data_IF_680936314193
#
_entry.id   IF_680936314193
#
_cell.length_a   1.000
_cell.length_b   1.000
_cell.length_c   1.000
_cell.angle_alpha   90.00
_cell.angle_beta   90.00
_cell.angle_gamma   90.00
#
_symmetry.space_group_name_H-M   'P 1'
#
loop_
_entity.id
_entity.type
_entity.pdbx_description
1 polymer ?
#
# COMPACT_ATOMS: atom_id res chain seq x y z
N UNK A 1 17.70 -24.66 -66.98
CA UNK A 1 17.60 -26.22 -66.51
C UNK A 1 17.57 -25.85 -64.39
N UNK A 2 17.00 -25.26 -63.50
CA UNK A 2 17.13 -25.37 -62.49
C UNK A 2 16.62 -26.93 -61.63
N UNK A 3 17.31 -26.66 -60.48
CA UNK A 3 17.02 -28.31 -59.84
C UNK A 3 15.79 -28.01 -59.08
N UNK A 4 15.23 -29.72 -59.38
CA UNK A 4 13.40 -29.41 -58.83
C UNK A 4 13.48 -29.08 -56.66
N UNK A 5 14.41 -28.83 -56.84
CA UNK A 5 14.48 -28.79 -54.73
C UNK A 5 14.25 -27.44 -54.46
N UNK A 6 14.73 -26.08 -55.07
CA UNK A 6 14.20 -24.96 -55.06
C UNK A 6 12.65 -24.31 -55.15
N UNK A 7 12.06 -25.47 -55.22
CA UNK A 7 10.64 -25.22 -55.42
C UNK A 7 9.62 -25.57 -54.34
N UNK A 8 10.54 -26.09 -53.05
CA UNK A 8 9.55 -26.14 -51.73
C UNK A 8 9.34 -25.11 -50.78
N UNK A 9 8.38 -24.45 -51.52
CA UNK A 9 7.10 -23.53 -50.49
C UNK A 9 7.86 -22.53 -49.31
N UNK A 10 8.30 -20.85 -50.16
CA UNK A 10 7.42 -20.09 -50.34
C UNK A 10 5.82 -19.76 -50.18
N UNK A 11 5.41 -19.87 -49.06
CA UNK A 11 3.73 -19.67 -49.17
C UNK A 11 3.20 -18.49 -49.52
N UNK A 12 2.49 -18.62 -49.67
CA UNK A 12 1.29 -17.44 -50.93
C UNK A 12 1.09 -16.12 -49.42
N UNK A 13 0.99 -16.43 -47.89
CA UNK A 13 0.77 -16.07 -47.09
C UNK A 13 2.71 -15.19 -46.46
N UNK A 14 3.58 -15.81 -46.96
CA UNK A 14 5.08 -15.30 -46.50
C UNK A 14 5.24 -14.08 -47.53
N UNK A 15 4.40 -13.60 -48.90
CA UNK A 15 4.68 -12.81 -49.91
C UNK A 15 3.56 -11.33 -49.33
N UNK A 16 2.63 -12.14 -48.77
CA UNK A 16 1.78 -10.98 -48.37
C UNK A 16 1.52 -10.27 -47.20
N UNK A 17 2.90 -11.04 -45.77
CA UNK A 17 2.84 -10.65 -45.05
C UNK A 17 4.51 -9.85 -45.35
N UNK A 18 4.69 -8.52 -45.29
CA UNK A 18 6.40 -7.88 -45.13
C UNK A 18 7.22 -8.66 -44.22
N UNK A 19 7.98 -9.35 -44.45
CA UNK A 19 8.81 -9.87 -43.30
C UNK A 19 9.51 -8.78 -42.32
N UNK A 20 9.57 -7.47 -42.65
CA UNK A 20 9.69 -6.42 -42.15
C UNK A 20 8.27 -6.12 -41.24
N UNK A 21 7.67 -6.28 -40.95
CA UNK A 21 6.09 -6.49 -39.97
C UNK A 21 6.36 -7.53 -39.62
N UNK A 22 6.25 -8.69 -39.74
CA UNK A 22 7.29 -10.00 -38.77
C UNK A 22 8.26 -9.57 -37.94
N UNK A 23 9.13 -9.00 -37.97
CA UNK A 23 10.21 -8.54 -37.77
C UNK A 23 10.29 -7.52 -36.30
N UNK A 24 8.86 -6.60 -36.82
CA UNK A 24 8.58 -5.39 -36.11
C UNK A 24 7.86 -6.32 -34.78
N UNK A 25 6.96 -7.17 -35.26
CA UNK A 25 5.95 -7.56 -34.04
C UNK A 25 6.51 -8.78 -33.58
N UNK A 26 7.78 -9.34 -34.19
CA UNK A 26 8.47 -9.91 -32.77
C UNK A 26 9.89 -8.94 -32.06
N UNK A 27 10.13 -8.19 -32.72
CA UNK A 27 10.88 -7.45 -31.83
C UNK A 27 9.95 -6.91 -30.82
N UNK A 28 8.66 -6.03 -31.13
CA UNK A 28 7.68 -5.78 -30.70
C UNK A 28 7.52 -6.47 -29.12
N UNK A 29 6.92 -7.92 -29.51
CA UNK A 29 6.81 -8.88 -28.82
C UNK A 29 7.77 -9.37 -27.73
N UNK A 30 9.06 -9.57 -28.04
CA UNK A 30 10.53 -10.22 -27.46
C UNK A 30 10.59 -8.43 -26.85
N UNK A 31 10.18 -7.25 -27.01
CA UNK A 31 10.44 -6.52 -26.09
C UNK A 31 9.16 -6.40 -25.38
N UNK A 32 7.94 -6.63 -25.45
CA UNK A 32 6.95 -6.46 -24.53
C UNK A 32 6.96 -7.47 -23.53
N UNK A 33 7.25 -8.98 -23.83
CA UNK A 33 7.68 -9.56 -22.73
C UNK A 33 9.02 -9.31 -21.92
N UNK A 34 9.78 -8.67 -22.68
CA UNK A 34 10.69 -7.94 -21.78
C UNK A 34 10.10 -7.15 -20.67
N UNK A 35 8.83 -6.06 -21.32
CA UNK A 35 8.68 -5.13 -20.42
C UNK A 35 7.79 -5.87 -19.33
N UNK A 36 7.18 -6.89 -19.71
CA UNK A 36 5.89 -7.17 -18.73
C UNK A 36 6.98 -8.44 -17.54
N UNK A 37 8.08 -8.79 -17.86
CA UNK A 37 9.17 -9.52 -16.92
C UNK A 37 9.35 -8.77 -16.17
N UNK A 38 10.01 -7.12 -16.44
CA UNK A 38 10.68 -6.48 -16.06
C UNK A 38 9.52 -5.31 -14.48
N UNK A 39 8.31 -5.46 -15.09
CA UNK A 39 7.76 -5.09 -14.20
C UNK A 39 6.89 -6.22 -13.12
N UNK A 40 7.09 -7.74 -13.59
CA UNK A 40 6.90 -8.62 -12.41
C UNK A 40 7.97 -8.47 -11.47
N UNK A 41 9.10 -8.46 -12.18
CA UNK A 41 10.36 -8.54 -11.36
C UNK A 41 10.72 -7.49 -10.23
N UNK A 42 10.10 -6.43 -10.93
CA UNK A 42 9.92 -4.60 -10.11
C UNK A 42 8.85 -5.04 -9.08
N UNK A 43 7.94 -5.18 -8.98
CA UNK A 43 6.45 -6.00 -8.38
C UNK A 43 7.22 -6.78 -7.20
N UNK A 44 7.39 -7.54 -7.43
CA UNK A 44 8.61 -8.37 -6.62
C UNK A 44 9.36 -7.80 -5.84
N UNK A 45 10.62 -7.09 -6.29
CA UNK A 45 10.97 -6.62 -5.74
C UNK A 45 10.90 -5.38 -4.90
N UNK A 46 9.97 -4.45 -5.15
CA UNK A 46 9.18 -3.75 -3.91
C UNK A 46 8.18 -4.57 -3.53
N UNK A 47 7.74 -5.89 -3.38
CA UNK A 47 6.15 -6.52 -2.47
C UNK A 47 8.15 -7.38 -1.20
N UNK A 48 8.65 -7.65 -1.80
CA UNK A 48 9.63 -8.10 -0.79
C UNK A 48 9.93 -7.33 -0.21
N UNK A 49 10.64 -5.95 -0.40
CA UNK A 49 11.32 -5.30 0.50
C UNK A 49 10.23 -4.74 1.52
N UNK A 50 9.14 -4.07 0.87
CA UNK A 50 8.03 -3.95 1.83
C UNK A 50 7.08 -5.21 3.09
N UNK A 51 7.62 -6.15 2.89
CA UNK A 51 7.24 -7.52 3.75
C UNK A 51 8.37 -7.07 5.25
N UNK A 52 9.25 -7.00 4.40
CA UNK A 52 10.44 -6.92 5.34
C UNK A 52 10.46 -5.73 5.93
N UNK A 53 10.14 -4.04 5.68
CA UNK A 53 9.93 -2.82 6.30
C UNK A 53 8.61 -3.57 7.14
N UNK A 54 7.91 -4.03 6.62
CA UNK A 54 6.40 -4.43 7.46
C UNK A 54 6.35 -5.17 8.34
N UNK A 55 7.53 -6.10 8.72
CA UNK A 55 7.68 -7.08 9.54
C UNK A 55 8.47 -6.29 10.58
N UNK A 56 9.14 -5.16 10.17
CA UNK A 56 10.07 -4.45 11.28
C UNK A 56 9.29 -3.36 11.92
N UNK A 57 8.00 -2.84 11.32
CA UNK A 57 6.45 -1.78 11.56
C UNK A 57 5.86 -2.92 13.12
N UNK A 58 5.55 -4.35 12.79
CA UNK A 58 4.78 -5.30 13.58
C UNK A 58 5.76 -5.32 14.66
N UNK A 59 6.91 -5.45 14.18
CA UNK A 59 8.07 -5.49 15.81
C UNK A 59 8.20 -4.44 16.54
N UNK A 60 8.09 -3.15 16.17
CA UNK A 60 8.06 -2.32 17.02
C UNK A 60 7.04 -1.77 17.85
N UNK A 61 5.62 -2.83 17.54
CA UNK A 61 4.39 -2.34 18.19
C UNK A 61 4.49 -2.63 19.68
N UNK A 62 5.16 -3.88 19.83
CA UNK A 62 4.95 -4.52 21.52
C UNK A 62 6.18 -3.86 22.15
N UNK A 63 6.95 -3.15 21.63
CA UNK A 63 8.33 -2.18 22.33
C UNK A 63 7.58 -0.70 22.16
N UNK A 64 6.55 -0.49 21.62
CA UNK A 64 6.13 1.01 21.11
C UNK A 64 7.19 2.18 22.36
N UNK A 65 6.69 2.16 23.51
CA UNK A 65 7.66 2.80 24.34
C UNK A 65 9.41 3.34 24.37
N UNK A 66 9.83 2.35 23.54
CA UNK A 66 10.95 3.13 23.08
C UNK A 66 11.70 2.58 21.92
N UNK A 67 10.35 2.25 20.95
CA UNK A 67 10.81 2.15 19.18
C UNK A 67 9.91 2.86 18.96
N UNK A 68 9.04 3.95 19.34
CA UNK A 68 7.67 4.68 18.51
C UNK A 68 8.25 5.73 17.32
N UNK A 69 9.72 5.91 17.54
CA UNK A 69 10.89 7.10 16.61
C UNK A 69 11.15 5.61 15.67
N UNK A 70 11.57 4.28 15.68
CA UNK A 70 11.46 3.39 14.35
C UNK A 70 10.36 3.33 13.85
N UNK A 71 9.04 3.04 14.56
CA UNK A 71 8.00 2.77 14.05
C UNK A 71 6.90 4.33 12.86
N UNK A 72 7.40 4.99 13.46
CA UNK A 72 7.15 6.62 12.90
C UNK A 72 8.39 6.33 11.20
N UNK A 73 9.60 6.20 11.81
CA UNK A 73 10.90 6.33 10.74
C UNK A 73 10.47 5.39 9.13
N UNK A 74 10.48 3.99 10.08
CA UNK A 74 10.10 2.70 8.80
C UNK A 74 8.84 3.07 8.11
N UNK A 75 7.81 3.50 9.01
CA UNK A 75 6.38 3.85 8.47
C UNK A 75 6.82 5.00 7.09
N UNK A 76 7.58 6.08 7.47
CA UNK A 76 7.69 7.03 6.47
C UNK A 76 8.91 6.60 5.34
N UNK A 77 9.57 5.75 5.33
CA UNK A 77 10.13 4.76 4.08
C UNK A 77 9.40 4.01 3.85
N UNK A 78 7.94 3.50 4.19
CA UNK A 78 7.33 2.69 3.66
C UNK A 78 6.39 3.12 2.61
N UNK A 79 5.89 4.47 2.69
CA UNK A 79 5.27 5.59 2.01
C UNK A 79 5.81 5.44 0.47
N UNK A 80 6.88 5.73 0.13
CA UNK A 80 7.23 5.84 -0.87
C UNK A 80 7.65 4.53 -2.09
N UNK A 81 7.74 3.27 -0.84
CA UNK A 81 7.92 1.90 -1.50
C UNK A 81 6.26 1.15 -1.86
N UNK A 82 5.67 1.71 -1.04
CA UNK A 82 3.97 1.72 -1.55
C UNK A 82 3.61 1.74 -2.47
N UNK A 83 4.15 3.49 -2.73
CA UNK A 83 3.87 4.11 -3.87
C UNK A 83 4.58 2.97 -4.97
N UNK A 84 5.83 2.92 -4.83
CA UNK A 84 6.33 2.31 -6.51
C UNK A 84 5.55 0.67 -6.57
N UNK A 85 5.27 0.63 -5.79
CA UNK A 85 4.68 -1.24 -5.24
C UNK A 85 3.41 -1.03 -6.16
N UNK A 86 2.90 -0.34 -5.57
CA UNK A 86 1.28 -0.19 -6.42
C UNK A 86 1.27 0.62 -8.06
N UNK A 87 2.40 1.37 -8.30
CA UNK A 87 2.75 1.89 -9.53
C UNK A 87 2.97 0.20 -10.64
N UNK A 88 3.77 -0.87 -10.24
CA UNK A 88 3.99 -1.64 -11.07
C UNK A 88 3.01 -2.84 -10.90
N UNK A 89 1.81 -2.98 -9.80
CA UNK A 89 1.04 -3.70 -9.47
C UNK A 89 -0.19 -3.42 -10.47
N UNK A 90 -0.36 -1.73 -10.50
CA UNK A 90 -1.40 -0.98 -11.20
C UNK A 90 -1.03 -1.20 -13.16
N UNK A 91 0.03 -0.69 -13.42
CA UNK A 91 0.50 -1.22 -14.72
C UNK A 91 0.01 -2.66 -15.13
N UNK A 92 0.05 -3.40 -14.63
CA UNK A 92 -0.32 -4.96 -14.60
C UNK A 92 -1.27 -5.15 -14.73
N UNK A 93 -2.39 -4.60 -14.08
CA UNK A 93 -4.38 -4.65 -13.75
C UNK A 93 -4.57 -3.82 -14.97
N UNK A 94 -4.38 -2.71 -15.10
CA UNK A 94 -4.66 -1.82 -16.43
C UNK A 94 -4.18 -2.43 -17.59
N UNK A 95 -3.37 -2.93 -17.99
CA UNK A 95 -2.92 -3.74 -19.22
C UNK A 95 -4.21 -4.93 -19.51
N UNK A 96 -4.04 -5.83 -18.22
CA UNK A 96 -5.09 -6.60 -18.69
C UNK A 96 -7.06 -6.52 -18.27
N UNK A 97 -6.72 -5.19 -18.16
CA UNK A 97 -8.49 -4.64 -17.85
C UNK A 97 -8.28 -3.56 -19.27
N UNK A 98 -7.78 -3.57 -20.26
CA UNK A 98 -6.92 -2.69 -21.49
C UNK A 98 -7.86 -3.84 -22.41
N UNK A 99 -7.72 -5.55 -22.60
CA UNK A 99 -8.04 -6.55 -23.01
C UNK A 99 -6.74 -6.21 -24.19
N UNK A 100 -5.28 -6.05 -23.46
CA UNK A 100 -4.18 -6.44 -23.71
C UNK A 100 -3.79 -8.13 -23.76
N UNK A 101 -3.78 -8.68 -25.07
CA UNK A 101 -3.77 -9.89 -25.28
C UNK A 101 -2.10 -9.99 -24.57
N UNK A 102 -1.24 -9.40 -24.72
CA UNK A 102 0.09 -9.96 -23.69
C UNK A 102 0.03 -10.46 -22.14
N UNK A 103 -1.00 -9.54 -21.75
CA UNK A 103 -1.35 -9.70 -20.16
C UNK A 103 -2.64 -10.75 -19.89
N UNK A 104 -3.40 -11.39 -21.05
CA UNK A 104 -4.38 -12.17 -20.99
C UNK A 104 -3.77 -13.85 -21.22
N UNK A 105 -2.73 -13.47 -22.01
CA UNK A 105 -2.23 -14.68 -21.78
C UNK A 105 -1.04 -15.09 -20.78
N UNK A 106 -0.42 -14.29 -20.26
CA UNK A 106 0.17 -14.56 -19.02
C UNK A 106 -0.53 -14.74 -17.82
N UNK A 107 -1.85 -14.94 -17.89
CA UNK A 107 -2.97 -15.70 -17.13
C UNK A 107 -3.66 -15.10 -16.37
N UNK A 108 -4.56 -15.24 -15.81
CA UNK A 108 -6.44 -14.44 -14.91
C UNK A 108 -5.72 -14.68 -13.96
N UNK A 109 -5.33 -13.49 -13.08
CA UNK A 109 -5.58 -13.37 -11.66
C UNK A 109 -6.23 -14.09 -10.87
N UNK A 110 -5.33 -14.94 -10.17
CA UNK A 110 -6.68 -15.61 -9.38
C UNK A 110 -7.85 -14.72 -8.49
N UNK A 111 -9.20 -15.26 -8.16
CA UNK A 111 -10.27 -14.49 -8.54
C UNK A 111 -10.70 -14.32 -6.60
N UNK A 112 -10.06 -14.71 -5.70
CA UNK A 112 -10.21 -14.39 -4.20
C UNK A 112 -8.99 -13.59 -3.81
N UNK A 113 -7.99 -13.54 -4.43
CA UNK A 113 -6.79 -12.12 -4.54
C UNK A 113 -7.09 -10.87 -5.30
N UNK A 114 -8.19 -11.23 -6.35
CA UNK A 114 -9.17 -9.74 -6.74
C UNK A 114 -9.79 -9.14 -5.68
N UNK A 115 -10.47 -9.88 -4.72
CA UNK A 115 -11.14 -9.28 -3.85
C UNK A 115 -10.49 -8.45 -2.45
N UNK A 116 -9.32 -9.60 -1.87
CA UNK A 116 -8.46 -9.29 -1.08
C UNK A 116 -7.60 -7.82 -1.56
N UNK A 117 -7.09 -7.90 -2.86
CA UNK A 117 -6.06 -6.53 -3.19
C UNK A 117 -6.81 -5.39 -3.44
N UNK A 118 -7.89 -5.10 -3.12
CA UNK A 118 -8.52 -3.88 -2.93
C UNK A 118 -8.42 -3.28 -1.61
N UNK A 119 -9.51 -4.48 -0.77
CA UNK A 119 -9.20 -4.20 0.48
C UNK A 119 -8.09 -4.01 1.50
N UNK A 120 -6.77 -4.74 0.75
CA UNK A 120 -5.51 -4.70 1.06
C UNK A 120 -4.92 -3.11 1.08
N UNK A 121 -5.32 -2.56 -0.23
CA UNK A 121 -4.62 -1.16 -0.55
C UNK A 121 -5.50 -0.56 -0.05
N UNK A 122 -7.09 -0.43 0.43
CA UNK A 122 -7.48 0.84 0.84
C UNK A 122 -7.20 0.15 2.49
N UNK A 123 -7.05 -0.51 3.03
CA UNK A 123 -6.66 -0.60 4.57
C UNK A 123 -5.45 0.42 4.56
N UNK A 124 -3.72 -0.49 3.70
CA UNK A 124 -3.02 0.33 3.39
C UNK A 124 -2.97 1.71 3.44
N UNK A 125 -3.49 1.92 2.83
CA UNK A 125 -3.53 3.49 2.87
C UNK A 125 -4.25 4.38 3.62
N UNK A 126 -4.89 3.80 4.41
CA UNK A 126 -5.86 4.06 5.80
C UNK A 126 -4.39 4.27 6.77
N UNK A 127 -4.33 2.98 6.82
CA UNK A 127 -3.26 2.89 7.93
C UNK A 127 -2.06 3.88 7.94
N UNK A 128 -1.38 4.09 6.91
CA UNK A 128 -0.39 4.78 6.01
C UNK A 128 -0.54 6.39 6.39
N UNK A 129 -1.67 6.14 5.50
CA UNK A 129 -2.51 7.95 6.22
C UNK A 129 -3.04 8.34 7.42
N UNK A 130 -3.38 7.47 8.04
CA UNK A 130 -3.42 8.26 9.39
C UNK A 130 -2.28 8.14 10.55
N UNK A 131 -1.28 7.18 10.53
CA UNK A 131 -0.11 7.48 10.92
C UNK A 131 1.06 8.26 10.65
N UNK A 132 0.53 8.80 9.28
CA UNK A 132 0.91 10.46 8.94
C UNK A 132 0.51 11.50 9.61
N UNK A 133 -0.72 11.35 9.32
CA UNK A 133 -1.42 12.16 10.19
C UNK A 133 -1.57 12.51 11.84
N UNK A 134 -1.47 11.64 12.31
CA UNK A 134 -0.89 11.26 13.88
C UNK A 134 0.42 11.78 13.99
N UNK A 135 1.66 11.49 13.18
CA UNK A 135 2.62 12.24 13.31
C UNK A 135 3.01 13.62 13.02
N UNK A 136 2.05 14.71 12.47
CA UNK A 136 2.21 15.78 11.77
C UNK A 136 1.06 16.52 13.40
N UNK A 137 0.36 15.79 13.67
CA UNK A 137 -0.74 16.14 14.42
C UNK A 137 -0.26 16.48 15.90
N UNK A 138 0.55 15.14 16.12
CA UNK A 138 2.03 15.01 17.26
C UNK A 138 1.15 14.78 19.03
N UNK A 139 1.79 14.31 19.88
CA UNK A 139 1.47 13.72 20.94
C UNK A 139 0.14 14.11 21.69
N UNK A 140 0.14 15.62 21.87
CA UNK A 140 -1.46 15.84 21.89
C UNK A 140 -2.62 14.87 21.13
N UNK A 141 -2.84 14.90 20.63
CA UNK A 141 -3.78 14.43 19.42
C UNK A 141 -4.36 12.41 19.82
N UNK A 142 -3.10 11.80 20.38
CA UNK A 142 -2.97 10.61 20.85
C UNK A 142 -3.93 10.10 21.66
N UNK A 143 -4.11 11.50 22.82
CA UNK A 143 -5.46 11.14 23.70
C UNK A 143 -6.80 12.24 23.57
N UNK A 144 -6.68 13.05 22.77
CA UNK A 144 -7.73 13.77 22.98
C UNK A 144 -8.55 13.73 21.46
N UNK A 145 -8.24 12.99 20.99
CA UNK A 145 -8.69 12.63 19.36
C UNK A 145 -8.94 11.01 19.17
N UNK A 146 -9.96 10.88 17.87
CA UNK A 146 -10.53 9.11 17.77
C UNK A 146 -8.93 8.99 16.95
N UNK A 147 -7.87 9.75 16.39
CA UNK A 147 -7.27 9.62 15.14
C UNK A 147 -6.11 8.19 15.57
N UNK A 148 -5.55 8.08 17.01
CA UNK A 148 -4.70 7.11 17.37
C UNK A 148 -5.68 5.90 17.71
N UNK A 149 -6.93 5.84 18.04
CA UNK A 149 -7.18 4.34 18.43
C UNK A 149 -8.30 3.78 17.48
N UNK A 150 -8.27 5.09 16.34
CA UNK A 150 -8.46 4.48 14.68
C UNK A 150 -7.70 3.82 14.16
N UNK A 151 -6.61 4.71 13.94
CA UNK A 151 -5.42 3.87 13.18
C UNK A 151 -4.46 2.80 13.93
N UNK A 152 -4.72 2.44 15.55
CA UNK A 152 -4.40 1.07 16.10
C UNK A 152 -5.19 0.04 15.03
N UNK A 153 -6.69 0.32 15.30
CA UNK A 153 -7.87 -0.51 14.84
C UNK A 153 -7.45 -1.14 13.59
N UNK A 154 -7.48 0.17 12.53
CA UNK A 154 -7.14 -0.09 11.17
C UNK A 154 -5.83 -1.00 10.92
N UNK A 155 -4.54 -0.79 11.43
CA UNK A 155 -3.91 -1.67 11.98
C UNK A 155 -3.47 -2.90 12.08
N UNK A 156 -4.56 -3.27 13.09
CA UNK A 156 -5.20 -4.96 13.38
C UNK A 156 -5.96 -5.33 12.18
N UNK A 157 -6.91 -4.99 11.46
CA UNK A 157 -7.34 -5.19 10.49
C UNK A 157 -6.59 -5.04 8.87
N UNK A 158 -5.71 -4.46 9.18
CA UNK A 158 -4.44 -4.30 7.96
C UNK A 158 -3.74 -5.58 7.92
N UNK A 159 -3.05 -5.98 9.47
CA UNK A 159 -2.10 -6.67 9.68
C UNK A 159 -2.48 -8.07 9.37
N UNK A 160 -3.75 -8.54 9.66
CA UNK A 160 -5.03 -9.77 9.42
C UNK A 160 -5.08 -10.21 7.90
N UNK A 161 -5.32 -8.89 6.95
CA UNK A 161 -5.24 -9.27 5.46
C UNK A 161 -3.92 -9.15 4.88
N UNK A 162 -3.28 -8.23 5.65
CA UNK A 162 -1.35 -8.37 4.97
C UNK A 162 -0.98 -9.83 5.41
N UNK A 163 -1.04 -10.21 6.42
CA UNK A 163 -0.63 -11.95 6.78
C UNK A 163 -1.44 -13.11 5.75
N UNK A 164 -2.76 -13.04 5.59
CA UNK A 164 -3.71 -13.82 4.73
C UNK A 164 -3.00 -13.76 3.35
N UNK A 165 -2.93 -12.54 2.65
CA UNK A 165 -2.14 -11.82 1.82
C UNK A 165 -0.46 -12.85 1.50
N UNK A 166 0.00 -12.68 2.27
CA UNK A 166 1.37 -12.96 2.16
C UNK A 166 1.84 -14.88 2.20
N UNK A 167 0.59 -15.18 3.07
CA UNK A 167 0.09 -16.59 3.75
C UNK A 167 -0.13 -17.37 1.69
N UNK A 168 -0.80 -16.78 1.71
CA UNK A 168 -1.64 -17.10 0.49
C UNK A 168 -0.39 -16.92 -0.77
N UNK A 169 0.19 -16.13 -1.25
CA UNK A 169 1.26 -15.95 -2.15
C UNK A 169 2.84 -16.69 -1.67
N UNK A 170 2.84 -16.83 -0.65
CA UNK A 170 3.93 -17.97 -0.16
C UNK A 170 3.63 -19.59 -0.23
N UNK A 171 2.28 -19.74 -0.11
CA UNK A 171 1.98 -21.25 -0.33
C UNK A 171 2.03 -21.40 -1.71
N UNK A 172 1.50 -20.23 -2.81
CA UNK A 172 1.59 -20.05 -4.36
C UNK A 172 3.22 -19.96 -4.64
N UNK A 173 4.12 -20.03 -3.96
CA UNK A 173 5.29 -19.68 -4.53
C UNK A 173 5.86 -21.15 -4.13
N UNK A 174 6.09 -22.00 -2.98
CA UNK A 174 6.24 -22.49 -2.20
C UNK A 174 5.51 -23.84 -3.52
N UNK A 175 4.30 -23.78 -3.75
CA UNK A 175 3.51 -24.81 -4.74
C UNK A 175 4.25 -24.71 -6.23
N UNK A 176 4.74 -23.50 -7.01
CA UNK A 176 5.24 -23.20 -8.20
C UNK A 176 6.68 -23.87 -8.40
N UNK A 177 7.65 -23.51 -6.46
CA UNK A 177 9.07 -23.96 -6.76
C UNK A 177 9.39 -24.92 -7.09
N UNK A 178 8.56 -26.54 -5.70
CA UNK A 178 8.45 -27.76 -6.04
C UNK A 178 8.50 -27.82 -7.55
N UNK A 179 7.48 -27.14 -8.49
CA UNK A 179 7.72 -27.74 -9.97
C UNK A 179 9.06 -27.09 -11.14
N UNK A 180 9.21 -26.03 -10.67
CA UNK A 180 10.07 -25.11 -11.34
C UNK A 180 11.48 -25.55 -11.47
N UNK A 181 11.93 -26.50 -9.57
CA UNK A 181 13.44 -26.05 -9.51
C UNK A 181 14.14 -26.95 -10.93
N UNK A 182 13.71 -27.72 -11.49
CA UNK A 182 13.87 -28.39 -12.84
C UNK A 182 14.87 -27.51 -13.90
N UNK A 183 14.89 -26.10 -13.91
CA UNK A 183 14.75 -25.26 -14.92
C UNK A 183 15.71 -23.76 -14.51
N UNK A 184 15.96 -23.79 -13.46
CA UNK A 184 16.78 -22.41 -13.28
C UNK A 184 18.50 -22.42 -12.89
N UNK A 185 18.92 -23.14 -13.03
CA UNK A 185 20.41 -23.39 -13.36
C UNK A 185 21.15 -23.09 -14.47
N UNK A 186 20.40 -22.66 -15.73
CA UNK A 186 21.02 -22.28 -16.67
C UNK A 186 21.54 -21.25 -17.45
N UNK A 187 20.62 -20.10 -16.64
CA UNK A 187 20.27 -18.52 -17.71
C UNK A 187 21.01 -17.63 -16.87
N UNK A 188 21.50 -16.53 -18.03
CA UNK A 188 22.45 -15.83 -17.22
C UNK A 188 21.77 -14.62 -17.40
N UNK A 189 21.69 -13.64 -16.28
CA UNK A 189 20.78 -12.28 -15.90
C UNK A 189 20.78 -10.93 -17.34
N UNK A 190 19.56 -10.67 -17.44
CA UNK A 190 19.59 -9.98 -18.54
C UNK A 190 19.74 -8.42 -17.69
N UNK A 191 20.48 -7.46 -18.58
CA UNK A 191 20.81 -6.09 -18.77
C UNK A 191 19.89 -5.16 -18.26
N UNK A 192 18.52 -5.38 -18.52
CA UNK A 192 17.03 -4.40 -17.49
C UNK A 192 17.59 -4.66 -16.18
N UNK A 193 17.88 -5.41 -15.70
CA UNK A 193 18.30 -5.29 -14.32
C UNK A 193 18.38 -3.50 -13.40
N UNK A 194 19.42 -3.15 -14.37
CA UNK A 194 19.99 -1.69 -13.61
C UNK A 194 18.99 -0.74 -12.95
N UNK A 195 17.78 -0.50 -14.05
CA UNK A 195 17.00 0.68 -14.49
C UNK A 195 16.13 0.35 -13.06
N UNK A 196 15.09 -0.92 -13.02
CA UNK A 196 14.84 -1.56 -11.93
C UNK A 196 15.53 -1.29 -10.44
N UNK A 197 16.69 -1.60 -10.43
CA UNK A 197 17.15 -1.73 -8.99
C UNK A 197 17.60 0.25 -8.90
N UNK A 198 18.00 1.19 -9.94
CA UNK A 198 17.99 2.37 -9.75
C UNK A 198 16.51 2.93 -9.24
N UNK A 199 15.77 2.41 -10.03
CA UNK A 199 14.54 2.93 -9.08
C UNK A 199 13.93 2.92 -7.65
N UNK A 200 14.52 1.63 -7.32
CA UNK A 200 14.06 1.04 -6.16
C UNK A 200 14.98 1.50 -4.95
N UNK A 201 16.04 1.98 -5.26
CA UNK A 201 17.29 2.47 -4.29
C UNK A 201 17.28 4.18 -4.70
N UNK A 202 16.15 5.00 -5.56
CA UNK A 202 15.82 6.22 -5.88
C UNK A 202 14.53 6.04 -4.61
N UNK A 203 14.05 5.35 -4.95
CA UNK A 203 12.90 5.35 -3.96
C UNK A 203 12.47 5.10 -2.33
N UNK A 204 14.24 4.04 -2.00
CA UNK A 204 14.79 4.18 -0.70
C UNK A 204 15.19 5.17 -0.46
N UNK A 205 15.93 5.89 -1.30
CA UNK A 205 16.51 7.57 -1.09
C UNK A 205 15.81 8.66 -0.49
N UNK A 206 14.53 8.53 -1.49
CA UNK A 206 13.14 9.87 -0.91
C UNK A 206 12.58 9.31 0.50
N UNK A 207 12.54 7.92 0.80
CA UNK A 207 12.40 7.30 2.06
C UNK A 207 12.76 7.65 2.97
N UNK A 208 14.28 7.45 3.24
CA UNK A 208 15.22 7.98 3.93
C UNK A 208 14.96 9.55 4.11
N UNK A 209 14.91 10.39 2.95
CA UNK A 209 14.83 11.79 2.90
C UNK A 209 13.88 11.99 3.80
N UNK A 210 12.80 11.41 3.24
CA UNK A 210 11.37 11.75 4.42
C UNK A 210 11.33 11.51 5.49
N UNK A 211 11.88 10.41 6.00
CA UNK A 211 12.12 10.02 7.54
C UNK A 211 13.18 11.03 8.09
N UNK A 212 14.32 11.78 8.07
CA UNK A 212 15.12 12.70 8.27
C UNK A 212 14.27 14.38 7.95
N UNK A 213 13.22 14.86 7.13
CA UNK A 213 12.55 15.87 7.29
C UNK A 213 11.44 15.58 8.67
N UNK A 214 10.92 14.62 8.97
CA UNK A 214 10.25 14.49 9.82
C UNK A 214 10.73 14.16 11.64
N UNK A 215 12.14 14.73 11.60
CA UNK A 215 12.79 14.11 13.06
C UNK A 215 12.18 15.30 14.15
N UNK A 216 12.01 16.49 13.55
CA UNK A 216 10.95 16.91 14.86
C UNK A 216 10.19 16.29 15.41
N UNK A 217 8.75 16.14 14.15
CA UNK A 217 7.77 15.28 14.95
C UNK A 217 7.98 14.04 15.44
N UNK A 218 8.92 13.06 15.27
CA UNK A 218 9.57 12.24 16.02
C UNK A 218 10.08 11.93 17.04
N UNK A 219 10.96 13.26 17.20
CA UNK A 219 11.25 13.59 18.51
C UNK A 219 10.55 14.23 19.60
N UNK A 220 9.28 14.83 19.29
CA UNK A 220 8.14 15.25 19.93
C UNK A 220 7.46 13.97 20.35
N UNK A 221 7.13 12.71 20.23
CA UNK A 221 6.30 11.47 20.25
C UNK A 221 7.88 11.18 21.01
N UNK A 222 8.82 11.04 20.74
CA UNK A 222 9.32 9.81 21.95
C UNK A 222 9.68 10.71 23.08
N UNK A 223 9.71 11.98 23.25
CA UNK A 223 9.79 12.61 24.53
C UNK A 223 8.71 12.59 25.25
N UNK A 224 7.34 12.74 25.14
CA UNK A 224 5.79 11.86 24.86
C UNK A 224 5.96 10.39 25.37
N UNK A 225 6.58 9.60 24.96
CA UNK A 225 6.58 8.21 25.30
C UNK A 225 7.55 8.02 26.87
N UNK A 226 8.76 9.10 26.80
CA UNK A 226 9.71 9.06 27.70
C UNK A 226 9.99 10.17 28.86
N UNK A 227 8.50 10.34 28.67
CA UNK A 227 7.67 11.18 30.06
C UNK A 227 7.85 10.88 31.30
N UNK A 228 7.86 10.57 32.45
CA UNK A 228 8.07 9.80 33.40
C UNK A 228 6.46 10.17 34.00
N UNK A 229 5.34 11.71 33.53
CA UNK A 229 4.59 11.90 34.36
C UNK A 229 3.23 11.42 33.28
N UNK A 230 3.37 10.40 32.48
CA UNK A 230 1.81 9.93 32.19
C UNK A 230 1.41 9.48 32.92
N UNK A 231 1.68 8.63 33.93
CA UNK A 231 0.97 8.02 35.36
C UNK A 231 0.72 8.75 36.45
N UNK A 232 1.26 10.05 36.36
CA UNK A 232 0.51 10.75 37.59
C UNK A 232 -0.34 12.14 37.50
N UNK A 233 -2.05 11.65 37.83
CA UNK A 233 -3.27 11.99 37.47
C UNK A 233 -3.01 13.93 38.11
N UNK A 234 -2.22 14.08 38.93
CA UNK A 234 -2.22 14.89 39.73
C UNK A 234 -1.49 16.21 39.20
N UNK A 235 -0.89 16.36 37.80
CA UNK A 235 -0.30 17.57 37.13
C UNK A 235 -0.80 18.01 36.08
N UNK A 236 -2.35 17.19 35.83
CA UNK A 236 -3.15 18.06 35.06
C UNK A 236 -4.01 19.24 35.48
N UNK A 237 -3.25 20.39 35.43
CA UNK A 237 -3.30 21.52 36.31
C UNK A 237 -4.83 22.15 34.95
N UNK A 238 -4.84 21.55 33.74
CA UNK A 238 -6.18 21.58 33.39
C UNK A 238 -7.05 20.29 33.31
N UNK A 239 -8.28 20.06 33.83
CA UNK A 239 -9.10 19.32 33.84
C UNK A 239 -9.07 18.58 32.10
N UNK A 240 -9.12 17.28 32.10
CA UNK A 240 -9.01 16.93 31.21
C UNK A 240 -10.43 17.34 29.89
N UNK A 241 -10.62 17.72 28.86
CA UNK A 241 -12.04 18.69 28.50
C UNK A 241 -12.45 17.86 28.45
N UNK A 242 -13.37 17.52 29.05
CA UNK A 242 -14.27 16.07 29.51
C UNK A 242 -15.36 16.31 28.50
N UNK A 243 -15.17 15.95 27.14
CA UNK A 243 -15.85 16.24 25.65
C UNK A 243 -17.60 15.40 25.51
N UNK A 244 -17.77 14.86 26.88
CA UNK A 244 -18.71 14.27 27.75
C UNK A 244 -18.90 14.18 29.01
N UNK A 245 -20.12 15.02 28.72
CA UNK A 245 -20.41 15.44 29.92
C UNK A 245 -22.16 15.21 30.02
N UNK A 246 -22.79 14.18 30.02
CA UNK A 246 -24.28 13.54 30.29
C UNK A 246 -25.29 14.52 31.14
N UNK A 247 -24.79 15.44 32.12
CA UNK A 247 -25.36 16.89 32.50
C UNK A 247 -25.98 17.94 31.01
N UNK A 248 -24.74 17.89 30.11
CA UNK A 248 -25.02 18.73 29.06
C UNK A 248 -26.35 18.12 28.21
N UNK A 249 -26.17 17.03 27.76
CA UNK A 249 -27.60 16.28 26.99
C UNK A 249 -28.79 16.48 27.45
N UNK A 250 -28.41 16.84 29.26
CA UNK A 250 -30.25 16.74 30.20
C UNK A 250 -30.59 18.44 29.81
N UNK A 251 -29.91 19.10 29.76
CA UNK A 251 -29.43 20.69 29.63
C UNK A 251 -30.34 20.95 27.89
N UNK A 252 -29.36 19.86 27.25
CA UNK A 252 -29.81 19.81 25.50
C UNK A 252 -31.49 19.75 25.14
N UNK A 253 -31.94 18.86 26.26
CA UNK A 253 -33.18 17.94 26.21
C UNK A 253 -34.18 19.50 26.69
N UNK A 254 -33.25 20.42 28.12
CA UNK A 254 -34.72 20.79 28.72
C UNK A 254 -34.44 22.29 27.75
N UNK A 255 -33.46 22.34 26.83
CA UNK A 255 -33.30 24.04 26.04
C UNK A 255 -34.50 23.72 24.99
N UNK A 256 -34.30 22.43 24.51
CA UNK A 256 -34.96 21.82 22.87
C UNK A 256 -36.18 22.29 23.62
N UNK A 257 -37.19 21.20 24.47
CA UNK A 257 -38.33 21.77 24.76
C UNK A 257 -38.90 23.01 25.40
N UNK A 258 -38.05 23.87 25.83
CA UNK A 258 -38.21 25.11 25.92
C UNK A 258 -38.33 25.64 24.72
N UNK A 259 -37.24 25.87 23.76
CA UNK A 259 -37.93 26.49 22.60
C UNK A 259 -38.91 25.68 21.78
N UNK A 260 -39.59 24.57 21.89
CA UNK A 260 -40.73 24.12 21.57
C UNK A 260 -42.02 24.63 21.87
N UNK A 261 -41.40 24.55 23.66
CA UNK A 261 -42.93 26.05 23.88
C UNK A 261 -42.89 27.24 23.58
N UNK A 262 -42.06 27.56 24.02
CA UNK A 262 -41.78 29.25 23.20
C UNK A 262 -42.44 29.04 21.71
N UNK A 263 -42.27 28.19 20.22
CA UNK A 263 -42.47 28.53 19.08
C UNK A 263 -43.92 28.06 19.22
N UNK A 264 -44.35 27.09 19.69
CA UNK A 264 -46.08 26.76 20.31
C UNK A 264 -46.85 28.24 20.76
N UNK A 265 -46.00 29.04 21.74
CA UNK A 265 -46.76 30.31 22.47
C UNK A 265 -46.76 31.21 21.40
N UNK A 266 -46.07 31.42 20.74
CA UNK A 266 -45.39 32.11 19.42
C UNK A 266 -46.76 32.21 18.25
N UNK A 267 -47.13 30.59 17.87
CA UNK A 267 -47.99 30.12 16.72
C UNK A 267 -49.40 30.32 17.22
N UNK A 268 -49.54 30.68 18.73
CA UNK A 268 -51.29 30.70 19.00
C UNK A 268 -51.46 31.76 19.12
N UNK A 269 -50.26 33.06 19.46
CA UNK A 269 -50.82 34.58 18.89
C UNK A 269 -50.73 35.01 17.52
N UNK A 270 -50.07 34.34 16.82
CA UNK A 270 -50.69 34.68 15.60
C UNK A 270 -51.77 34.07 14.59
N UNK A 271 -52.76 33.46 14.91
CA UNK A 271 -54.00 33.19 14.24
C UNK A 271 -55.22 33.35 15.03
#
# INVERSE_FOLDING_TARGET
MMRPEDMQGESLFDSLIPQAEQRELDTERKHADQRIVNLSRGSALFGTALVIVFLIEVLTVPIMSHAVAWHIGVGLIAVPLIVGKLTYSSLRFIGYYRGDERYLKAGVPWFPLRILAPFLVVTTVLVIGSGVELDVAGPTSFSATFLAPAHFLLSVVWFLLMAFHVAAYANRAARSTIKDMSSRLTKPRPTSSRSRVAIFIATCAIGIVLATQFQGPIRRWEAAFNSPNSTNPSQLTHPPKQYYNPSSLKRGEERQRLHEQLGLHNRKKSG
#
